data_IF_565517875033
#
_entry.id   IF_565517875033
#
_cell.length_a   1.000
_cell.length_b   1.000
_cell.length_c   1.000
_cell.angle_alpha   90.00
_cell.angle_beta   90.00
_cell.angle_gamma   90.00
#
_symmetry.space_group_name_H-M   'P 1'
#
loop_
_entity.id
_entity.type
_entity.pdbx_description
1 polymer ?
#
# COMPACT_ATOMS: atom_id res chain seq x y z
N UNK A 1 -14.66 -16.80 -4.03
CA UNK A 1 -16.09 -16.11 -3.83
C UNK A 1 -17.08 -17.09 -4.48
N UNK A 2 -18.60 -16.38 -3.88
CA UNK A 2 -19.52 -17.45 -5.07
C UNK A 2 -19.41 -17.01 -6.14
N UNK A 3 -19.56 -15.34 -6.02
CA UNK A 3 -20.18 -14.43 -7.34
C UNK A 3 -19.56 -12.76 -6.64
N UNK A 4 -19.76 -12.01 -7.76
CA UNK A 4 -18.82 -10.47 -7.31
C UNK A 4 -19.26 -9.81 -5.98
N UNK A 5 -20.59 -10.37 -5.57
CA UNK A 5 -21.04 -9.70 -4.16
C UNK A 5 -20.80 -10.45 -3.10
N UNK A 6 -20.79 -11.87 -3.15
CA UNK A 6 -20.79 -12.79 -2.28
C UNK A 6 -19.64 -13.61 -2.11
N UNK A 7 -19.11 -13.67 -0.92
CA UNK A 7 -18.19 -14.14 0.06
C UNK A 7 -18.60 -16.03 -0.24
N UNK A 8 -17.40 -16.90 -0.26
CA UNK A 8 -17.93 -18.57 -0.14
C UNK A 8 -17.19 -18.58 1.02
N UNK A 9 -17.16 -19.31 1.64
CA UNK A 9 -16.76 -20.20 2.94
C UNK A 9 -16.23 -18.85 4.39
N UNK A 10 -15.16 -19.24 4.96
CA UNK A 10 -14.81 -18.82 6.41
C UNK A 10 -14.15 -17.40 5.47
N UNK A 11 -14.20 -16.61 6.66
CA UNK A 11 -13.00 -15.19 6.72
C UNK A 11 -12.13 -15.89 7.26
N UNK A 12 -10.86 -15.44 7.07
CA UNK A 12 -9.58 -15.21 7.36
C UNK A 12 -8.59 -14.13 7.36
N UNK A 13 -8.28 -14.59 9.12
CA UNK A 13 -7.31 -13.21 9.15
C UNK A 13 -5.99 -13.31 9.09
N UNK A 14 -5.04 -12.53 8.03
CA UNK A 14 -4.09 -12.69 7.61
C UNK A 14 -3.29 -11.82 8.15
N UNK A 15 -3.52 -10.55 8.58
CA UNK A 15 -2.85 -9.34 9.37
C UNK A 15 -3.69 -8.86 10.10
N UNK A 16 -2.85 -8.50 11.00
CA UNK A 16 -3.22 -7.42 12.11
C UNK A 16 -2.18 -6.04 12.11
N UNK A 17 -2.30 -5.02 12.90
CA UNK A 17 -0.90 -4.66 13.18
C UNK A 17 0.12 -5.19 14.52
N UNK A 18 1.23 -4.54 13.66
CA UNK A 18 2.14 -5.46 14.79
C UNK A 18 3.35 -4.58 15.40
N UNK A 19 3.79 -4.25 14.55
CA UNK A 19 4.69 -3.28 13.61
C UNK A 19 4.50 -1.37 14.44
N UNK A 20 5.33 -0.91 15.01
CA UNK A 20 5.13 0.34 15.70
C UNK A 20 4.56 1.68 14.65
N UNK A 21 5.05 1.38 13.35
CA UNK A 21 4.73 1.86 12.21
C UNK A 21 3.27 1.89 11.87
N UNK A 22 2.52 0.86 12.03
CA UNK A 22 1.15 0.46 11.69
C UNK A 22 0.19 0.95 12.58
N UNK A 23 0.86 1.69 13.98
CA UNK A 23 -0.02 1.69 14.85
C UNK A 23 0.18 3.40 15.35
N UNK A 24 0.13 4.61 14.39
CA UNK A 24 -0.29 5.76 14.36
C UNK A 24 -1.66 6.07 13.65
N UNK A 25 -2.49 6.22 15.09
CA UNK A 25 -3.43 6.38 15.19
C UNK A 25 -4.14 7.00 16.56
N UNK A 26 -3.82 8.07 17.32
CA UNK A 26 -3.92 8.65 17.98
C UNK A 26 -5.23 9.73 17.04
N UNK A 27 -6.21 9.49 17.95
CA UNK A 27 -7.37 10.43 17.71
C UNK A 27 -7.83 11.67 18.13
N UNK A 28 -7.04 12.05 18.75
CA UNK A 28 -6.64 13.53 19.25
C UNK A 28 -7.88 13.82 20.58
N UNK A 29 -8.48 13.02 21.05
CA UNK A 29 -9.73 12.99 21.64
C UNK A 29 -9.45 12.03 22.92
N UNK A 30 -9.31 12.37 24.08
CA UNK A 30 -8.90 11.07 25.26
C UNK A 30 -9.94 10.39 25.42
N UNK A 31 -11.59 10.64 25.43
CA UNK A 31 -12.59 9.98 25.16
C UNK A 31 -12.57 8.99 24.00
N UNK A 32 -11.72 8.61 23.34
CA UNK A 32 -11.79 7.90 22.24
C UNK A 32 -10.86 7.02 22.03
N UNK A 33 -11.31 5.62 21.94
CA UNK A 33 -10.00 4.96 21.64
C UNK A 33 -9.37 4.90 20.55
N UNK A 34 -7.66 4.60 20.87
CA UNK A 34 -6.34 4.17 19.87
C UNK A 34 -6.97 3.19 19.04
N UNK A 35 -6.31 3.99 17.51
CA UNK A 35 -6.90 2.96 16.43
C UNK A 35 -5.68 2.48 16.01
N UNK A 36 -4.98 1.23 15.57
CA UNK A 36 -4.22 0.07 15.21
C UNK A 36 -5.08 0.05 14.12
N UNK A 37 -4.05 0.10 12.56
CA UNK A 37 -4.88 0.02 11.57
C UNK A 37 -4.43 -0.63 10.37
N UNK A 38 -4.88 -1.76 9.88
CA UNK A 38 -4.55 -2.45 8.30
C UNK A 38 -5.53 -2.01 7.70
N UNK A 39 -5.48 -1.50 6.59
CA UNK A 39 -6.28 -1.54 5.09
C UNK A 39 -6.09 -0.98 4.14
N UNK A 40 -6.76 -0.91 3.22
CA UNK A 40 -7.12 -0.70 1.53
C UNK A 40 -6.16 -1.66 1.17
N UNK A 41 -6.07 -2.91 1.09
CA UNK A 41 -6.01 -4.03 0.66
C UNK A 41 -5.66 -3.93 -0.94
N UNK A 42 -4.50 -4.30 -1.61
CA UNK A 42 -4.35 -4.52 -3.03
C UNK A 42 -3.36 -5.81 -3.52
N UNK A 43 -4.16 -6.51 -4.52
CA UNK A 43 -3.13 -7.58 -4.39
C UNK A 43 -2.09 -7.23 -6.09
N UNK A 44 -1.01 -8.00 -6.02
CA UNK A 44 -0.33 -8.05 -6.75
C UNK A 44 0.21 -8.76 -6.82
N UNK A 45 0.42 -9.51 -8.86
CA UNK A 45 1.00 -10.74 -8.90
C UNK A 45 2.19 -10.60 -9.77
N UNK A 46 3.02 -11.24 -9.68
CA UNK A 46 4.55 -11.22 -10.29
C UNK A 46 5.27 -12.71 -9.94
N UNK A 47 5.56 -13.26 -11.28
CA UNK A 47 5.94 -14.59 -10.85
C UNK A 47 5.43 -15.87 -9.92
N UNK A 48 5.93 -16.54 -9.54
CA UNK A 48 5.32 -16.91 -8.48
C UNK A 48 5.17 -17.00 -7.42
N UNK A 49 4.89 -15.08 -7.19
CA UNK A 49 4.70 -14.65 -6.07
C UNK A 49 3.72 -13.64 -5.64
N UNK A 50 2.59 -13.81 -4.73
CA UNK A 50 1.82 -12.64 -4.37
C UNK A 50 1.74 -11.91 -3.11
N UNK A 51 1.55 -10.63 -3.64
CA UNK A 51 1.71 -9.79 -2.69
C UNK A 51 0.58 -8.90 -2.32
N UNK A 52 0.37 -8.86 -1.37
CA UNK A 52 -0.75 -8.23 -0.72
C UNK A 52 -0.13 -6.51 -0.06
N UNK A 53 -0.41 -5.68 -0.76
CA UNK A 53 -0.27 -4.56 -0.50
C UNK A 53 -0.99 -3.61 0.73
N UNK A 54 -1.16 -3.43 1.83
CA UNK A 54 -2.02 -2.76 2.64
C UNK A 54 -1.60 -1.67 3.16
N UNK A 55 -2.33 -0.46 3.69
CA UNK A 55 -2.12 0.86 4.44
C UNK A 55 -1.96 0.17 5.88
N UNK A 56 -1.17 1.06 6.68
CA UNK A 56 -0.98 1.54 8.00
C UNK A 56 -0.77 2.76 8.57
N UNK A 57 -1.30 2.59 10.06
CA UNK A 57 -1.71 3.94 10.65
C UNK A 57 -2.91 4.54 10.27
N UNK A 58 -3.40 5.64 10.59
CA UNK A 58 -4.37 6.16 10.45
C UNK A 58 -4.32 7.49 9.72
N UNK A 59 -4.65 7.43 8.48
CA UNK A 59 -4.94 8.22 7.19
C UNK A 59 -4.63 9.95 7.92
N UNK A 60 -5.61 10.13 8.97
CA UNK A 60 -5.44 11.36 9.67
C UNK A 60 -3.94 12.15 10.36
N UNK A 61 -3.46 10.94 10.05
CA UNK A 61 -1.74 11.19 10.28
C UNK A 61 -0.92 11.68 9.10
N UNK A 62 0.22 11.81 9.79
CA UNK A 62 1.50 11.45 8.52
C UNK A 62 1.84 10.55 8.09
N UNK A 63 1.53 9.57 9.08
CA UNK A 63 2.44 7.92 9.11
C UNK A 63 1.77 7.28 8.76
N UNK A 64 0.38 7.67 7.95
CA UNK A 64 -0.41 6.54 6.73
C UNK A 64 1.19 6.31 5.58
N UNK A 65 1.09 4.94 5.75
CA UNK A 65 2.08 3.88 4.65
C UNK A 65 1.44 3.04 4.36
N UNK A 66 2.27 1.98 3.35
CA UNK A 66 2.41 1.38 2.54
C UNK A 66 3.02 0.08 3.48
N UNK A 67 2.43 -0.81 3.90
CA UNK A 67 3.04 -2.25 4.02
C UNK A 67 2.66 -3.51 3.36
N UNK A 68 3.98 -4.63 3.31
CA UNK A 68 3.15 -5.72 2.49
C UNK A 68 3.45 -7.19 2.74
N UNK A 69 2.47 -7.92 2.47
CA UNK A 69 2.28 -9.55 2.77
C UNK A 69 3.14 -10.00 1.84
N UNK A 70 3.65 -10.92 1.53
CA UNK A 70 4.01 -12.06 0.51
C UNK A 70 3.41 -13.75 0.71
N UNK A 71 3.12 -14.26 -0.41
CA UNK A 71 2.39 -15.42 -0.31
C UNK A 71 3.80 -16.14 -1.52
N UNK A 72 3.97 -17.42 -1.35
CA UNK A 72 3.61 -18.02 -2.63
C UNK A 72 2.08 -18.28 -3.21
N UNK A 73 2.72 -17.98 -4.76
CA UNK A 73 1.20 -18.13 -5.47
C UNK A 73 0.30 -19.56 -5.67
N UNK A 74 0.94 -20.42 -5.81
CA UNK A 74 0.70 -21.81 -5.17
C UNK A 74 0.30 -21.96 -3.93
N UNK A 75 0.86 -21.60 -2.95
CA UNK A 75 0.30 -21.74 -1.48
C UNK A 75 -0.92 -21.48 -1.18
N UNK A 76 -1.54 -22.20 0.08
CA UNK A 76 -3.18 -22.44 0.39
C UNK A 76 -3.36 -20.72 0.95
N UNK A 77 -3.53 -20.10 0.19
CA UNK A 77 -3.87 -18.21 0.60
C UNK A 77 -5.26 -18.69 1.40
N UNK A 78 -5.77 -19.12 2.08
CA UNK A 78 -6.84 -19.19 3.12
C UNK A 78 -6.17 -19.77 4.26
N UNK A 79 -4.80 -20.21 4.34
CA UNK A 79 -3.76 -20.31 5.91
C UNK A 79 -3.18 -19.12 5.97
N UNK A 80 -3.10 -18.40 7.07
CA UNK A 80 -2.49 -17.21 7.74
C UNK A 80 -1.06 -17.74 7.47
N UNK A 81 -0.66 -18.94 7.99
CA UNK A 81 0.82 -19.05 7.86
C UNK A 81 1.47 -19.07 6.74
N UNK A 82 0.64 -18.61 5.31
CA UNK A 82 1.32 -18.64 3.76
C UNK A 82 1.72 -17.72 3.53
N UNK A 83 1.29 -16.31 4.58
CA UNK A 83 1.41 -14.59 4.51
C UNK A 83 2.92 -14.51 5.28
N UNK A 84 3.92 -14.16 4.68
CA UNK A 84 4.76 -13.38 5.46
C UNK A 84 4.96 -12.17 5.36
N UNK A 85 4.48 -11.65 6.45
CA UNK A 85 4.51 -9.99 6.53
C UNK A 85 5.72 -9.19 6.57
N UNK A 86 6.30 -8.13 5.84
CA UNK A 86 7.35 -7.49 6.45
C UNK A 86 7.26 -6.65 7.53
N UNK A 87 8.54 -6.31 7.65
CA UNK A 87 8.49 -5.77 8.83
C UNK A 87 8.93 -4.13 8.75
N UNK A 88 9.12 -3.74 7.37
CA UNK A 88 9.15 -2.17 7.40
C UNK A 88 8.13 -1.77 6.30
N UNK A 89 7.77 -0.91 6.16
CA UNK A 89 7.07 0.13 5.12
C UNK A 89 7.81 -0.01 4.17
N UNK A 90 6.71 -0.33 2.80
CA UNK A 90 7.19 -0.49 1.53
C UNK A 90 6.72 0.95 0.68
N UNK A 91 6.28 1.64 1.58
CA UNK A 91 6.14 3.07 0.93
C UNK A 91 5.77 3.88 1.78
N UNK A 92 6.44 5.02 2.11
CA UNK A 92 6.26 5.95 3.34
C UNK A 92 6.31 7.46 3.13
N UNK A 93 5.91 8.30 3.34
CA UNK A 93 6.22 9.66 3.27
C UNK A 93 7.62 9.98 3.22
N UNK A 94 8.41 11.35 2.27
CA UNK A 94 8.82 12.14 2.52
C UNK A 94 8.92 13.32 2.38
N UNK A 95 9.18 13.89 3.52
CA UNK A 95 8.58 15.45 3.97
C UNK A 95 9.60 16.61 3.10
N UNK A 96 10.88 15.94 2.97
CA UNK A 96 11.86 16.91 1.75
C UNK A 96 11.11 17.05 0.49
N UNK A 97 10.36 15.90 0.15
CA UNK A 97 9.88 16.49 -1.23
C UNK A 97 8.73 16.62 -1.50
N UNK A 98 7.79 16.84 -0.43
CA UNK A 98 6.53 17.83 -0.06
C UNK A 98 5.52 15.69 -0.59
N UNK A 99 6.09 14.88 0.13
CA UNK A 99 5.26 13.62 0.30
C UNK A 99 4.60 13.02 1.64
N UNK A 100 3.58 13.37 1.94
CA UNK A 100 2.81 12.96 3.11
C UNK A 100 1.77 11.76 3.06
N UNK A 101 1.63 11.01 4.04
CA UNK A 101 0.52 9.93 4.17
C UNK A 101 0.34 9.05 3.02
N UNK A 102 1.35 8.62 2.23
CA UNK A 102 1.12 8.02 0.99
C UNK A 102 0.77 6.38 0.91
N UNK A 103 -0.92 5.90 0.86
CA UNK A 103 -1.60 5.01 0.97
C UNK A 103 -2.52 4.78 0.30
N UNK A 104 -2.81 3.76 0.53
CA UNK A 104 -4.53 3.34 -0.18
C UNK A 104 -4.79 2.94 -2.16
N UNK A 105 -3.27 2.05 -1.96
CA UNK A 105 -2.71 2.03 -3.71
C UNK A 105 -3.61 1.13 -4.48
N UNK A 106 -3.21 1.00 -6.09
CA UNK A 106 -3.72 -0.09 -7.14
C UNK A 106 -2.29 0.17 -7.73
N UNK A 107 -2.33 -1.11 -8.51
CA UNK A 107 -1.81 -1.25 -9.66
C UNK A 107 -1.62 -1.20 -11.16
N UNK A 108 -1.34 -1.00 -11.69
CA UNK A 108 -1.13 -0.96 -13.20
C UNK A 108 -0.12 -1.08 -14.59
N UNK A 109 -0.60 -1.72 -15.55
CA UNK A 109 0.46 -2.04 -16.11
C UNK A 109 0.16 -0.59 -17.40
N UNK A 110 1.78 -0.67 -17.86
CA UNK A 110 1.51 0.37 -19.33
C UNK A 110 0.63 -0.12 -20.43
N UNK A 111 0.13 0.04 -21.52
CA UNK A 111 -0.51 0.06 -22.38
C UNK A 111 1.03 -1.16 -23.14
N UNK A 112 1.34 -1.17 -22.93
CA UNK A 112 2.34 -2.15 -24.05
C UNK A 112 2.75 -3.04 -22.59
N UNK A 113 2.33 -3.37 -22.10
CA UNK A 113 2.47 -4.34 -20.73
C UNK A 113 4.39 -4.53 -20.33
N UNK A 114 4.78 -3.37 -20.72
CA UNK A 114 6.51 -3.14 -20.01
C UNK A 114 6.98 -2.95 -19.04
N UNK A 115 6.02 -1.95 -18.26
CA UNK A 115 6.13 -0.84 -17.67
C UNK A 115 4.91 -1.48 -16.05
N UNK A 116 5.45 -1.48 -15.04
CA UNK A 116 4.95 -1.43 -13.78
C UNK A 116 4.48 -0.27 -13.40
N UNK A 117 3.12 0.49 -12.85
CA UNK A 117 3.20 1.32 -12.70
C UNK A 117 2.18 1.26 -10.87
N UNK A 118 2.32 1.93 -9.63
CA UNK A 118 1.68 1.62 -8.96
C UNK A 118 0.96 3.39 -8.70
N UNK A 119 -0.27 3.26 -8.65
CA UNK A 119 -1.12 4.10 -7.95
C UNK A 119 -1.41 4.58 -6.75
N UNK A 120 -1.55 5.52 -6.01
CA UNK A 120 -1.92 5.75 -4.46
C UNK A 120 -2.06 7.24 -4.29
N UNK A 121 -2.87 7.77 -3.28
CA UNK A 121 -2.75 8.78 -2.83
C UNK A 121 -1.92 9.44 -1.38
N UNK A 122 -1.47 10.40 -1.96
CA UNK A 122 -0.51 10.97 -1.00
C UNK A 122 -0.93 12.72 -0.59
N UNK A 123 -0.64 13.46 0.46
CA UNK A 123 -0.45 14.80 0.70
C UNK A 123 0.99 15.88 0.46
N UNK A 124 0.46 16.94 0.33
CA UNK A 124 1.69 17.65 -0.01
C UNK A 124 1.85 18.46 0.95
N UNK A 125 1.34 18.46 2.27
CA UNK A 125 1.55 19.30 3.41
C UNK A 125 1.46 18.20 4.81
N UNK A 126 2.53 18.35 5.94
CA UNK A 126 1.84 17.82 7.12
C UNK A 126 0.51 18.07 7.68
N UNK A 127 -0.48 16.91 8.27
CA UNK A 127 -1.36 17.45 9.17
C UNK A 127 -2.47 17.84 7.73
N UNK A 128 -2.19 17.46 6.78
CA UNK A 128 -3.48 17.64 5.73
C UNK A 128 -4.58 16.25 5.76
N UNK A 129 -3.99 15.69 6.19
CA UNK A 129 -4.75 14.54 7.07
C UNK A 129 -5.77 13.72 5.75
N UNK A 130 -7.37 12.76 6.16
CA UNK A 130 -7.87 11.90 5.28
C UNK A 130 -9.10 13.56 4.54
N UNK A 131 -8.69 14.53 4.44
CA UNK A 131 -9.39 15.70 3.80
C UNK A 131 -9.89 15.51 2.53
N UNK A 132 -10.01 16.69 2.21
CA UNK A 132 -9.65 17.02 0.33
C UNK A 132 -8.65 16.97 -0.46
N UNK A 133 -7.76 17.57 0.36
CA UNK A 133 -6.17 17.50 0.13
C UNK A 133 -5.69 16.33 -0.84
N UNK A 134 -6.08 15.61 -0.64
CA UNK A 134 -5.48 13.71 -0.41
C UNK A 134 -5.27 14.01 -2.42
N UNK A 135 -4.48 13.95 -2.81
CA UNK A 135 -4.59 13.36 -4.30
C UNK A 135 -3.98 12.33 -4.81
N UNK A 136 -4.51 11.78 -6.03
CA UNK A 136 -3.90 10.47 -6.82
C UNK A 136 -2.37 10.95 -6.87
N UNK A 137 -1.48 9.97 -6.84
CA UNK A 137 -0.10 10.34 -7.01
C UNK A 137 -0.02 8.57 -8.07
N UNK A 138 1.06 8.63 -9.18
CA UNK A 138 1.43 7.67 -9.88
C UNK A 138 2.95 7.22 -9.79
N UNK A 139 3.55 6.85 -9.73
CA UNK A 139 5.15 6.25 -10.00
C UNK A 139 5.10 4.93 -10.82
N UNK A 140 6.19 4.80 -11.76
CA UNK A 140 6.60 3.73 -12.45
C UNK A 140 7.35 2.57 -11.23
N UNK A 141 7.28 1.55 -11.04
CA UNK A 141 8.71 0.98 -10.29
C UNK A 141 8.84 -0.23 -10.99
N UNK A 142 10.23 -1.11 -10.15
CA UNK A 142 11.13 -1.99 -10.97
C UNK A 142 10.81 -2.98 -10.35
N UNK A 143 11.21 -4.47 -10.32
CA UNK A 143 11.25 -5.95 -10.21
C UNK A 143 12.51 -5.75 -9.66
N UNK A 144 12.72 -6.96 -8.13
CA UNK A 144 14.46 -6.92 -7.93
C UNK A 144 14.83 -8.39 -8.36
N UNK A 145 15.74 -9.05 -8.22
CA UNK A 145 16.05 -10.00 -8.94
C UNK A 145 15.94 -11.14 -8.15
N UNK A 146 15.18 -11.00 -7.11
CA UNK A 146 14.57 -12.09 -6.28
C UNK A 146 12.93 -11.90 -6.72
N UNK A 147 12.33 -11.02 -7.26
CA UNK A 147 10.89 -10.90 -8.00
C UNK A 147 10.40 -10.08 -6.94
N UNK A 148 10.96 -9.56 -5.92
CA UNK A 148 10.19 -8.34 -4.96
C UNK A 148 9.48 -6.97 -5.73
N UNK A 149 8.52 -6.51 -5.62
CA UNK A 149 8.48 -5.23 -6.44
C UNK A 149 9.62 -4.26 -5.09
N UNK A 150 10.24 -3.33 -6.12
CA UNK A 150 10.65 -1.85 -5.79
C UNK A 150 9.93 -0.63 -6.27
N UNK A 151 9.10 -0.47 -5.32
CA UNK A 151 8.26 0.78 -5.53
C UNK A 151 9.36 2.18 -5.61
N UNK A 152 10.44 1.99 -4.92
CA UNK A 152 11.07 3.11 -4.64
C UNK A 152 10.83 4.05 -3.69
N UNK A 153 11.22 5.51 -3.97
CA UNK A 153 10.88 6.69 -2.64
C UNK A 153 9.66 7.52 -3.43
N UNK A 154 8.70 7.84 -2.91
CA UNK A 154 7.47 8.56 -3.55
C UNK A 154 8.12 9.84 -4.12
N UNK A 155 7.90 9.97 -5.62
CA UNK A 155 7.51 11.44 -6.11
C UNK A 155 7.19 12.55 -5.82
N UNK A 156 7.85 13.67 -5.55
CA UNK A 156 7.27 14.87 -5.72
C UNK A 156 6.08 15.32 -6.64
N UNK A 157 5.04 15.99 -6.79
CA UNK A 157 4.28 16.64 -7.63
C UNK A 157 5.09 17.52 -8.42
N UNK A 158 6.44 17.86 -7.89
CA UNK A 158 7.06 19.14 -8.78
C UNK A 158 7.89 17.83 -9.59
N UNK A 159 7.75 16.83 -9.65
CA UNK A 159 8.73 16.23 -10.29
C UNK A 159 7.98 16.05 -11.98
N UNK A 160 8.59 16.21 -13.08
CA UNK A 160 7.44 15.49 -14.21
C UNK A 160 8.27 14.64 -14.55
N UNK A 161 7.23 13.38 -14.73
CA UNK A 161 7.35 12.23 -14.88
C UNK A 161 6.66 11.85 -16.60
N UNK A 162 7.16 10.67 -16.83
CA UNK A 162 7.28 10.17 -18.67
C UNK A 162 6.00 9.34 -18.31
N UNK A 163 4.93 9.83 -19.42
CA UNK A 163 3.69 8.91 -19.32
C UNK A 163 3.90 7.22 -19.49
N UNK A 164 2.96 6.38 -19.07
CA UNK A 164 3.27 5.32 -19.07
C UNK A 164 3.17 4.96 -20.65
N UNK A 165 4.02 3.87 -20.70
CA UNK A 165 4.68 3.77 -22.81
C UNK A 165 3.38 2.77 -23.35
N UNK A 166 3.52 3.72 -24.26
CA UNK A 166 2.53 2.74 -25.33
C UNK A 166 2.63 1.43 -25.77
N UNK A 167 3.87 1.22 -26.28
CA UNK A 167 4.70 0.07 -26.54
C UNK A 167 6.06 -0.56 -26.05
#
# INVERSE_FOLDING_TARGET
MKDPVTIAGRRVKISSPVYDWEKHGDLGDPDLKYVDINEGPEILKHGNNLFLVYSGSGCWTDNYTLGMLVADAGSNIMDPASWKKLPAPVCKQVPEMGVYAPGHNSFFTSPGGKESWILYHANDHSGDGCGGKRSPRMQQFTWNKDGMPDFGVPVSTQLLLKAPSDK
#
